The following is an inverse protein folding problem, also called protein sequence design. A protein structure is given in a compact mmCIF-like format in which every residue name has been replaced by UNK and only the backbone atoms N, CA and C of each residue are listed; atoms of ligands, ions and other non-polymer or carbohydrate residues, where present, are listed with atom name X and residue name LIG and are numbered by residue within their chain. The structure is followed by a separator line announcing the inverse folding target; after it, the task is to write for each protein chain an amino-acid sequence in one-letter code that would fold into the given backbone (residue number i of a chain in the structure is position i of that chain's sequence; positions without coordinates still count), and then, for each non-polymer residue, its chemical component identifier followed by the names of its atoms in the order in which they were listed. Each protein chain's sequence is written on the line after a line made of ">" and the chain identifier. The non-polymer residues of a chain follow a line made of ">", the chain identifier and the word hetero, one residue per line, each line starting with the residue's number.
data_IF_643805018638
#
_entry.id   IF_643805018638
#
_cell.length_a   1.000
_cell.length_b   1.000
_cell.length_c   1.000
_cell.angle_alpha   90.00
_cell.angle_beta   90.00
_cell.angle_gamma   90.00
#
_symmetry.space_group_name_H-M   'P 1'
#
loop_
_entity.id
_entity.type
_entity.pdbx_description
1 polymer ?
#
# COMPACT_ATOMS: atom_id res chain seq x y z
N UNK A 1 -5.44 -3.67 -7.13
CA UNK A 1 -4.62 -3.80 -6.60
C UNK A 1 -3.13 -3.35 -7.84
N UNK A 2 -2.26 -2.38 -7.15
CA UNK A 2 -1.28 -1.91 -8.12
C UNK A 2 -0.43 -2.36 -7.46
N UNK A 3 0.19 -3.90 -8.32
CA UNK A 3 1.64 -4.67 -8.02
C UNK A 3 2.58 -4.06 -9.02
N UNK A 4 4.04 -4.03 -8.58
CA UNK A 4 4.70 -3.56 -9.56
C UNK A 4 4.83 -4.70 -10.58
N UNK A 5 5.56 -3.93 -11.86
CA UNK A 5 5.12 -5.14 -13.03
C UNK A 5 7.00 -5.28 -12.86
N UNK A 6 6.71 -6.50 -13.40
CA UNK A 6 8.26 -7.36 -13.36
C UNK A 6 8.36 -6.91 -14.80
N UNK A 7 8.35 -5.48 -15.58
CA UNK A 7 8.35 -5.39 -17.04
C UNK A 7 9.18 -4.11 -17.10
N UNK A 8 10.22 -4.16 -18.34
CA UNK A 8 11.27 -2.94 -17.99
C UNK A 8 10.48 -1.72 -17.58
N UNK A 9 11.65 -0.73 -16.45
CA UNK A 9 11.21 0.45 -15.90
C UNK A 9 9.90 0.39 -14.77
N UNK A 10 9.44 -0.45 -14.53
CA UNK A 10 8.52 -0.89 -13.28
C UNK A 10 7.24 0.16 -13.33
N UNK A 11 6.35 -0.20 -14.85
CA UNK A 11 5.21 0.68 -15.09
C UNK A 11 4.36 0.42 -14.23
N UNK A 12 3.36 1.48 -13.87
CA UNK A 12 2.19 1.25 -13.20
C UNK A 12 0.89 0.57 -14.31
N UNK A 13 0.34 -0.25 -14.13
CA UNK A 13 -1.05 -1.03 -15.22
C UNK A 13 -1.87 -1.48 -14.11
N UNK A 14 -2.90 -1.27 -15.15
CA UNK A 14 -4.07 -2.34 -14.41
C UNK A 14 -4.35 -3.48 -13.90
N UNK A 15 -4.38 -3.85 -12.99
CA UNK A 15 -4.13 -5.64 -12.59
C UNK A 15 -5.27 -6.56 -13.46
N UNK A 16 -5.19 -7.30 -14.18
CA UNK A 16 -5.88 -8.19 -14.71
C UNK A 16 -6.13 -10.00 -14.19
N UNK A 17 -6.85 -10.11 -14.21
CA UNK A 17 -7.04 -12.04 -13.78
C UNK A 17 -7.96 -12.56 -14.57
N UNK A 18 -7.41 -13.46 -15.16
CA UNK A 18 -8.07 -14.04 -16.37
C UNK A 18 -8.47 -13.82 -17.01
N UNK A 19 -7.50 -12.80 -17.68
CA UNK A 19 -7.74 -11.89 -19.30
C UNK A 19 -8.77 -10.88 -18.48
N UNK A 20 -9.43 -10.84 -17.66
CA UNK A 20 -9.99 -9.51 -17.37
C UNK A 20 -9.72 -8.51 -16.23
N UNK A 21 -9.99 -7.50 -16.78
CA UNK A 21 -9.74 -6.34 -16.16
C UNK A 21 -10.43 -6.55 -14.69
N UNK A 22 -9.52 -6.25 -12.89
CA UNK A 22 -9.83 -6.30 -12.15
C UNK A 22 -9.79 -4.83 -11.45
N UNK A 23 -11.39 -4.60 -10.93
CA UNK A 23 -11.83 -4.07 -9.92
C UNK A 23 -11.96 -4.56 -8.48
N UNK A 24 -11.69 -3.51 -7.57
CA UNK A 24 -12.06 -3.81 -6.20
C UNK A 24 -13.36 -3.86 -5.75
N UNK A 25 -14.24 -4.76 -5.17
CA UNK A 25 -15.52 -5.19 -5.26
C UNK A 25 -15.99 -3.93 -4.28
N UNK A 26 -16.96 -2.95 -3.59
CA UNK A 26 -17.27 -2.42 -2.43
C UNK A 26 -18.01 -3.17 -1.69
N UNK A 27 -17.71 -2.92 -0.19
CA UNK A 27 -18.67 -3.89 0.76
C UNK A 27 -18.84 -2.95 1.64
N UNK A 28 -20.21 -2.69 2.24
CA UNK A 28 -20.68 -1.78 2.75
C UNK A 28 -20.01 -1.94 4.60
N UNK A 29 -19.99 -0.47 4.91
CA UNK A 29 -20.37 0.97 4.64
C UNK A 29 -19.82 1.56 3.27
N UNK A 30 -18.29 0.95 3.14
CA UNK A 30 -17.50 1.60 2.26
C UNK A 30 -17.76 1.96 1.08
N UNK A 31 -17.35 2.28 0.03
CA UNK A 31 -17.06 2.25 -1.80
C UNK A 31 -15.89 2.15 -1.94
N UNK A 32 -15.46 1.30 -2.77
CA UNK A 32 -14.23 1.24 -3.07
C UNK A 32 -12.99 1.38 -2.61
N UNK A 33 -11.59 1.89 -2.88
CA UNK A 33 -11.23 2.33 -2.41
C UNK A 33 -11.51 3.60 -1.33
N UNK A 34 -11.41 3.78 0.11
CA UNK A 34 -11.49 4.87 0.77
C UNK A 34 -10.42 5.83 1.16
N UNK A 35 -9.51 5.16 0.44
CA UNK A 35 -8.01 6.24 1.13
C UNK A 35 -7.58 6.51 -0.22
N UNK A 36 -5.85 7.10 -0.53
CA UNK A 36 -4.98 6.96 -1.52
C UNK A 36 -4.21 5.76 -1.23
N UNK A 37 -3.81 4.82 -2.11
CA UNK A 37 -3.79 3.29 -2.09
C UNK A 37 -2.27 3.75 -3.00
N UNK A 38 -1.25 3.11 -2.36
CA UNK A 38 -0.07 3.54 -3.19
C UNK A 38 1.19 2.63 -2.47
N UNK A 39 2.19 2.49 -3.21
CA UNK A 39 3.64 1.59 -2.42
C UNK A 39 4.67 2.72 -2.67
N UNK A 40 5.45 2.15 -1.43
CA UNK A 40 7.01 2.68 -1.35
C UNK A 40 7.76 2.62 -2.44
N UNK A 41 8.77 3.07 -2.64
CA UNK A 41 9.84 3.13 -3.18
C UNK A 41 10.69 2.21 -2.55
N UNK A 42 11.48 1.66 -3.65
CA UNK A 42 12.45 0.81 -2.81
C UNK A 42 12.98 -0.23 -1.76
N UNK A 43 11.38 -0.62 -0.89
CA UNK A 43 11.55 -1.42 0.28
C UNK A 43 10.56 -2.58 -0.26
N UNK A 44 10.86 -3.92 0.22
CA UNK A 44 10.76 -4.84 -0.58
C UNK A 44 10.25 -5.65 -0.02
N UNK A 45 9.06 -6.78 0.53
CA UNK A 45 8.51 -7.44 1.26
C UNK A 45 9.22 -9.18 0.93
N UNK A 46 10.76 -9.50 1.01
CA UNK A 46 11.41 -10.12 0.86
C UNK A 46 10.31 -11.81 1.17
N UNK A 47 10.33 -12.43 -0.15
CA UNK A 47 9.40 -13.96 0.29
C UNK A 47 10.31 -14.69 0.98
N UNK A 48 11.58 -15.15 1.33
CA UNK A 48 12.78 -15.51 1.57
C UNK A 48 12.68 -15.70 2.70
N UNK A 49 12.25 -14.75 3.34
CA UNK A 49 12.26 -13.83 5.14
C UNK A 49 11.17 -14.42 5.93
N UNK A 50 11.43 -14.65 7.16
CA UNK A 50 9.95 -15.39 8.04
C UNK A 50 10.08 -14.26 8.60
N UNK A 51 8.86 -13.32 8.85
CA UNK A 51 8.29 -12.19 9.52
C UNK A 51 7.93 -12.76 11.09
N UNK A 52 8.92 -13.38 12.08
CA UNK A 52 8.84 -14.07 13.32
C UNK A 52 7.39 -13.54 13.94
N UNK A 53 6.69 -12.38 13.96
CA UNK A 53 5.51 -12.32 14.66
C UNK A 53 4.18 -12.20 14.05
N UNK A 54 4.60 -12.47 12.73
CA UNK A 54 3.46 -13.00 11.83
C UNK A 54 3.78 -14.64 11.44
N UNK A 55 5.01 -14.88 11.46
CA UNK A 55 4.98 -16.65 11.32
C UNK A 55 4.75 -16.85 9.69
N UNK A 56 4.82 -15.94 8.88
CA UNK A 56 4.60 -15.76 7.70
C UNK A 56 6.06 -15.21 6.16
N UNK A 57 5.95 -15.53 5.07
CA UNK A 57 6.91 -14.57 4.28
C UNK A 57 6.34 -13.95 4.17
N UNK A 58 7.31 -12.67 2.85
CA UNK A 58 6.81 -11.54 2.62
C UNK A 58 5.68 -11.83 1.15
N UNK A 59 4.81 -10.88 0.62
CA UNK A 59 4.44 -11.15 -0.30
C UNK A 59 4.69 -11.32 -2.14
N UNK A 60 6.18 -11.02 -1.92
CA UNK A 60 7.16 -10.46 -2.59
C UNK A 60 6.77 -9.03 -3.84
N UNK A 61 6.42 -8.19 -2.99
CA UNK A 61 5.94 -6.79 -3.15
C UNK A 61 6.62 -6.02 -2.69
N UNK A 62 6.13 -4.38 -3.11
CA UNK A 62 6.94 -3.34 -2.68
C UNK A 62 5.98 -3.30 -1.39
N UNK A 63 6.19 -2.80 -0.26
CA UNK A 63 5.66 -2.38 0.90
C UNK A 63 4.17 -1.37 0.45
N UNK A 64 3.11 -2.01 0.90
CA UNK A 64 1.50 -0.98 0.81
C UNK A 64 1.62 0.16 1.49
N UNK A 65 1.12 1.51 0.76
CA UNK A 65 1.02 2.78 1.40
C UNK A 65 -0.45 3.18 1.31
N UNK A 66 -1.01 3.24 2.90
CA UNK A 66 -2.55 3.67 2.59
C UNK A 66 -2.35 5.55 3.24
N UNK A 67 -2.71 6.08 2.13
CA UNK A 67 -2.34 7.46 3.01
C UNK A 67 -3.83 8.45 3.29
N UNK A 68 -3.75 8.65 4.82
CA UNK A 68 -4.95 8.64 5.12
C UNK A 68 -5.05 10.58 5.47
N UNK A 69 -4.43 11.07 4.54
CA UNK A 69 -4.88 12.54 4.43
C UNK A 69 -5.99 12.97 3.66
N UNK A 70 -6.33 14.26 3.90
CA UNK A 70 -7.16 14.69 3.09
C UNK A 70 -7.49 15.45 1.70
N UNK A 71 -6.50 14.91 0.94
CA UNK A 71 -6.14 15.21 -0.44
C UNK A 71 -6.19 13.92 -1.17
N UNK A 72 -7.60 14.02 -2.02
CA UNK A 72 -6.92 12.45 -3.49
C UNK A 72 -5.73 12.84 -3.75
N UNK A 73 -5.53 12.18 -4.40
CA UNK A 73 -3.88 12.15 -5.11
C UNK A 73 -4.09 11.58 -6.74
N UNK A 74 -3.65 11.88 -7.80
CA UNK A 74 -3.76 11.25 -9.26
C UNK A 74 -2.80 10.16 -9.10
N UNK A 75 -3.13 9.06 -9.55
CA UNK A 75 -2.94 7.98 -9.73
C UNK A 75 -0.82 8.56 -10.45
N UNK A 76 -0.21 7.39 -10.08
CA UNK A 76 1.04 7.85 -10.26
C UNK A 76 1.98 9.33 -9.34
N UNK A 77 1.15 9.94 -8.62
CA UNK A 77 1.79 10.69 -8.06
C UNK A 77 2.61 10.91 -7.06
N UNK A 78 4.00 11.14 -7.32
CA UNK A 78 5.30 10.89 -6.02
C UNK A 78 4.82 11.94 -5.19
N UNK A 79 4.72 11.51 -3.42
CA UNK A 79 4.62 12.09 -3.00
C UNK A 79 5.04 11.86 -1.65
N UNK A 80 5.88 13.08 -0.76
CA UNK A 80 6.31 12.59 0.43
C UNK A 80 5.38 12.80 1.77
N UNK A 81 5.31 11.42 2.71
CA UNK A 81 4.95 11.45 3.29
C UNK A 81 5.83 11.39 4.92
N UNK A 82 5.18 11.13 5.82
CA UNK A 82 5.23 11.24 7.38
C UNK A 82 4.62 9.67 7.72
N UNK A 83 5.24 8.79 7.95
CA UNK A 83 5.03 7.07 8.59
C UNK A 83 4.35 7.25 9.89
N UNK A 84 2.91 6.63 10.21
CA UNK A 84 2.57 7.24 11.29
C UNK A 84 1.82 5.62 12.50
N UNK A 85 2.01 4.75 11.16
CA UNK A 85 1.72 3.47 11.88
C UNK A 85 2.20 2.45 10.82
N UNK A 86 2.34 1.10 11.12
CA UNK A 86 2.01 -0.05 10.46
C UNK A 86 1.36 -1.09 11.13
N UNK A 87 0.29 -1.23 10.08
CA UNK A 87 -0.02 -2.80 9.93
C UNK A 87 0.08 -4.03 9.70
N UNK A 88 0.10 -4.86 10.66
CA UNK A 88 0.86 -6.50 10.12
C UNK A 88 -0.72 -7.54 9.92
N UNK A 89 -0.75 -6.83 8.12
CA UNK A 89 -1.61 -7.95 7.84
C UNK A 89 -1.31 -9.58 7.61
N UNK A 90 -1.79 -10.27 7.63
CA UNK A 90 -1.67 -11.80 7.07
C UNK A 90 -2.64 -12.05 5.44
N UNK A 91 -1.59 -11.97 4.39
CA UNK A 91 -2.55 -11.67 3.95
C UNK A 91 -2.51 -13.54 2.60
N UNK A 92 -3.96 -14.62 3.04
CA UNK A 92 -3.55 -15.71 2.05
C UNK A 92 -2.03 -16.26 2.87
N UNK A 93 -1.53 -16.19 3.63
CA UNK A 93 -0.71 -16.49 4.81
C UNK A 93 0.63 -16.09 4.33
N UNK A 94 0.80 -14.84 4.02
CA UNK A 94 1.92 -13.98 3.46
C UNK A 94 1.73 -13.16 4.24
N UNK A 95 2.78 -12.30 5.13
CA UNK A 95 2.94 -10.65 5.69
C UNK A 95 3.16 -9.95 4.35
N UNK A 96 1.43 -8.84 4.82
CA UNK A 96 1.41 -8.10 3.89
C UNK A 96 1.30 -6.37 4.97
N UNK A 97 2.58 -5.89 4.90
CA UNK A 97 2.49 -4.42 5.54
C UNK A 97 1.87 -3.69 5.03
N UNK A 98 1.41 -3.23 6.24
CA UNK A 98 0.11 -1.94 5.36
C UNK A 98 1.13 -0.50 6.31
N UNK A 99 1.38 0.45 5.54
CA UNK A 99 1.97 1.66 6.67
C UNK A 99 0.70 2.92 6.56
N UNK A 100 0.38 3.03 7.19
CA UNK A 100 -0.74 4.47 7.42
C UNK A 100 0.90 5.52 7.73
N UNK A 101 0.21 6.48 6.63
CA UNK A 101 1.00 7.97 6.39
C UNK A 101 0.46 9.28 6.08
N UNK A 102 0.45 10.09 6.59
CA UNK A 102 0.08 11.38 5.86
C UNK A 102 1.30 11.73 5.22
N UNK A 103 0.25 12.95 4.00
CA UNK A 103 1.16 14.16 3.26
C UNK A 103 1.73 15.04 3.93
N UNK A 104 3.09 15.45 4.16
CA UNK A 104 3.74 16.01 4.68
C UNK A 104 3.07 17.33 4.47
N UNK A 105 2.70 17.73 3.30
CA UNK A 105 1.77 19.44 3.11
C UNK A 105 0.24 18.86 3.50
N UNK A 106 -0.10 18.38 4.53
CA UNK A 106 -1.78 17.54 4.67
C UNK A 106 -1.78 18.60 6.13
N UNK A 107 -2.71 19.43 6.60
CA UNK A 107 -2.25 20.26 7.67
C UNK A 107 -2.58 19.18 8.92
N UNK A 108 -2.84 18.25 9.14
CA UNK A 108 -2.95 17.68 10.06
C UNK A 108 -1.91 16.71 10.46
N UNK A 109 -0.76 16.79 9.60
CA UNK A 109 0.62 16.42 9.86
C UNK A 109 1.45 16.61 10.73
N UNK A 110 1.17 17.67 11.50
CA UNK A 110 2.02 18.27 12.31
C UNK A 110 1.93 18.04 13.39
N UNK A 111 -0.26 18.26 13.96
CA UNK A 111 -0.62 17.51 14.80
C UNK A 111 -0.05 16.05 15.33
N UNK A 112 0.00 15.42 14.09
CA UNK A 112 -0.24 13.60 14.34
C UNK A 112 1.33 13.17 15.06
N UNK A 113 2.01 13.46 16.32
CA UNK A 113 3.08 12.80 16.42
C UNK A 113 3.30 11.13 16.94
N UNK A 114 4.12 10.51 16.42
CA UNK A 114 4.39 9.49 16.50
C UNK A 114 5.33 9.14 18.20
N UNK A 115 4.93 8.50 19.36
CA UNK A 115 6.15 8.28 20.33
C UNK A 115 7.00 7.26 19.84
#
# INVERSE_FOLDING_TARGET
>A
MTGMTFEMMNLIKQDTGKGIVRFIDSAFPQQDYIRNNGISLQIWENPVHVVKEMKAKGKSDLIDITQIGSKVHRRSDLVHVKVVRALALIDEGESDWKLEVFGLNDPVATEISTT
#
